data_IF_249865926487
#
_entry.id   IF_249865926487
#
_cell.length_a   1.000
_cell.length_b   1.000
_cell.length_c   1.000
_cell.angle_alpha   90.00
_cell.angle_beta   90.00
_cell.angle_gamma   90.00
#
_symmetry.space_group_name_H-M   'P 1'
#
loop_
_entity.id
_entity.type
_entity.pdbx_description
1 polymer ?
#
# COMPACT_ATOMS: atom_id res chain seq x y z
N UNK A 1 8.05 -19.81 -7.45
CA UNK A 1 8.31 -18.97 -6.63
C UNK A 1 7.21 -18.08 -6.59
N UNK A 2 6.56 -17.50 -5.45
CA UNK A 2 5.14 -16.82 -5.49
C UNK A 2 4.92 -16.18 -5.81
N UNK A 3 4.10 -15.84 -6.32
CA UNK A 3 3.73 -14.00 -7.26
C UNK A 3 3.42 -13.16 -5.95
N UNK A 4 4.03 -11.54 -6.00
CA UNK A 4 3.68 -10.87 -5.02
C UNK A 4 2.32 -10.67 -5.40
N UNK A 5 1.76 -10.49 -3.68
CA UNK A 5 0.26 -10.23 -3.49
C UNK A 5 0.25 -8.50 -3.66
N UNK A 6 -0.57 -7.62 -4.77
CA UNK A 6 -0.46 -6.68 -4.85
C UNK A 6 -2.07 -6.10 -4.38
N UNK A 7 -2.39 -6.92 -4.87
CA UNK A 7 -4.31 -6.58 -4.02
C UNK A 7 -4.25 -6.96 -2.48
N UNK A 8 -3.14 -7.58 -1.73
CA UNK A 8 -3.24 -7.45 -0.30
C UNK A 8 -2.84 -6.65 -0.03
N UNK A 9 -1.68 -6.29 -0.36
CA UNK A 9 -1.18 -4.80 -0.34
C UNK A 9 -1.59 -3.47 -0.33
N UNK A 10 -2.66 -3.20 -1.58
CA UNK A 10 -3.45 -1.99 -1.77
C UNK A 10 -5.07 -2.20 -0.43
N UNK A 11 -5.34 -3.55 -0.09
CA UNK A 11 -6.49 -3.59 1.05
C UNK A 11 -5.90 -3.00 1.71
N UNK A 12 -4.90 -3.24 2.29
CA UNK A 12 -4.04 -2.67 3.93
C UNK A 12 -3.83 -0.87 3.60
N UNK A 13 -3.30 -1.09 2.45
CA UNK A 13 -3.53 0.56 2.32
C UNK A 13 -4.33 1.36 2.60
N UNK A 14 -5.23 0.50 1.77
CA UNK A 14 -6.30 1.35 1.69
C UNK A 14 -7.42 1.13 3.24
N UNK A 15 -7.44 0.35 4.20
CA UNK A 15 -7.41 0.07 5.25
C UNK A 15 -7.02 1.21 6.29
N UNK A 16 -5.78 1.14 6.32
CA UNK A 16 -4.98 2.15 7.13
C UNK A 16 -5.49 3.55 6.37
N UNK A 17 -5.53 4.14 5.23
CA UNK A 17 -6.37 5.42 4.99
C UNK A 17 -7.65 5.82 5.39
N UNK A 18 -8.46 4.34 5.48
CA UNK A 18 -9.95 4.65 6.30
C UNK A 18 -9.97 5.36 7.66
N UNK A 19 -8.82 4.15 8.19
CA UNK A 19 -8.87 4.11 9.65
C UNK A 19 -8.32 5.68 10.51
N UNK A 20 -7.52 5.84 9.76
CA UNK A 20 -7.30 7.43 9.62
C UNK A 20 -8.03 8.89 9.13
N UNK A 21 -9.23 8.43 8.43
CA UNK A 21 -10.14 9.11 7.97
C UNK A 21 -9.44 9.98 6.62
N UNK A 22 -8.64 9.77 6.10
CA UNK A 22 -7.61 10.18 5.10
C UNK A 22 -8.44 10.31 3.90
N UNK A 23 -8.20 11.69 3.47
CA UNK A 23 -8.97 11.83 1.73
C UNK A 23 -7.88 11.60 1.13
N UNK A 24 -7.95 11.06 -0.16
CA UNK A 24 -6.88 11.40 -1.49
C UNK A 24 -6.33 12.69 -1.28
N UNK A 25 -6.78 13.64 -1.07
CA UNK A 25 -6.69 15.24 -1.33
C UNK A 25 -5.20 15.24 -0.13
N UNK A 26 -5.41 14.63 1.30
CA UNK A 26 -4.59 14.96 2.41
C UNK A 26 -3.57 14.23 1.76
N UNK A 27 -3.92 12.86 1.56
CA UNK A 27 -2.52 12.56 1.16
C UNK A 27 -1.68 12.83 0.21
N UNK A 28 -2.10 13.59 -1.28
CA UNK A 28 -1.34 14.69 -1.82
C UNK A 28 -0.63 15.32 -1.43
N UNK A 29 -0.97 16.17 -0.27
CA UNK A 29 -0.89 17.29 0.35
C UNK A 29 0.20 16.64 1.54
N UNK A 30 0.65 15.76 1.79
CA UNK A 30 1.31 14.90 2.57
C UNK A 30 2.62 14.42 2.15
N UNK A 31 2.06 14.07 0.83
CA UNK A 31 3.02 12.55 0.04
C UNK A 31 3.46 13.17 -1.21
N UNK A 32 3.01 14.46 -1.64
CA UNK A 32 3.39 15.50 -3.11
C UNK A 32 3.25 14.31 -4.12
N UNK A 33 2.68 13.08 -4.16
CA UNK A 33 1.89 12.11 -5.10
C UNK A 33 0.93 12.92 -6.02
N UNK A 34 0.71 12.83 -6.98
CA UNK A 34 -0.41 13.24 -7.77
C UNK A 34 -1.62 12.36 -7.63
N UNK A 35 -2.65 12.84 -7.54
CA UNK A 35 -4.30 12.33 -7.34
C UNK A 35 -4.59 11.16 -8.16
N UNK A 36 -4.20 11.28 -9.48
CA UNK A 36 -4.62 10.31 -10.13
C UNK A 36 -3.37 9.16 -10.24
N UNK A 37 -2.27 9.28 -9.75
CA UNK A 37 -0.92 7.92 -9.56
C UNK A 37 -1.65 7.51 -8.05
N UNK A 38 -2.49 7.83 -6.63
CA UNK A 38 -2.79 7.20 -5.55
C UNK A 38 -4.25 6.35 -5.67
N UNK A 39 -4.67 7.33 -6.75
CA UNK A 39 -6.09 6.79 -7.48
C UNK A 39 -5.43 5.13 -7.86
N UNK A 40 -4.73 5.31 -9.40
CA UNK A 40 -4.51 4.87 -10.16
C UNK A 40 -3.40 3.49 -9.03
N UNK A 41 -2.68 3.54 -8.11
CA UNK A 41 -2.58 2.73 -7.19
C UNK A 41 -3.09 1.87 -6.59
N UNK A 42 -4.90 2.34 -5.77
CA UNK A 42 -5.98 1.65 -5.13
C UNK A 42 -6.44 1.64 -5.93
N UNK A 43 -6.70 1.55 -7.18
CA UNK A 43 -7.35 0.87 -8.06
C UNK A 43 -6.84 -0.24 -8.90
N UNK A 44 -5.32 -0.42 -8.34
CA UNK A 44 -4.65 -1.47 -8.93
C UNK A 44 -4.32 -1.25 -10.83
N UNK A 45 -4.57 -0.32 -11.35
CA UNK A 45 -4.39 0.28 -12.56
C UNK A 45 -2.62 0.97 -12.53
N UNK A 46 -2.28 0.91 -11.65
CA UNK A 46 -0.79 0.44 -11.14
C UNK A 46 -0.23 0.15 -10.29
N UNK A 47 1.25 -0.67 -10.41
CA UNK A 47 1.40 -1.29 -9.02
C UNK A 47 2.21 0.21 -7.98
N UNK A 48 2.66 1.33 -8.33
CA UNK A 48 3.01 1.88 -7.56
C UNK A 48 4.65 1.72 -7.76
N UNK A 49 5.78 2.85 -7.75
CA UNK A 49 6.82 2.71 -7.35
C UNK A 49 7.61 2.43 -5.95
N UNK A 50 8.27 1.98 -5.35
CA UNK A 50 8.88 1.70 -4.37
C UNK A 50 8.44 2.76 -3.72
N UNK A 51 9.39 3.83 -4.06
CA UNK A 51 9.30 5.22 -3.62
C UNK A 51 7.74 5.78 -3.37
N UNK A 52 6.87 5.46 -3.86
CA UNK A 52 5.27 6.29 -3.77
C UNK A 52 4.67 5.26 -2.92
N UNK A 53 5.46 3.69 -2.41
CA UNK A 53 4.47 3.07 -1.40
C UNK A 53 5.61 3.74 0.26
N UNK A 54 7.03 4.38 -0.18
CA UNK A 54 7.54 4.74 0.91
C UNK A 54 6.81 6.02 1.24
N UNK A 55 6.80 7.05 0.38
CA UNK A 55 5.80 7.72 0.70
C UNK A 55 4.50 7.77 1.53
N UNK A 56 3.75 7.42 0.70
CA UNK A 56 2.15 6.66 1.54
C UNK A 56 2.30 6.00 2.81
N UNK A 57 3.36 5.13 2.89
CA UNK A 57 3.76 4.46 4.27
C UNK A 57 4.06 5.64 5.31
N UNK A 58 4.71 6.64 4.87
CA UNK A 58 5.08 7.85 5.92
C UNK A 58 3.83 9.23 5.91
N UNK A 59 3.21 8.70 4.73
CA UNK A 59 1.96 9.95 5.56
C UNK A 59 0.81 9.00 6.18
N UNK A 60 0.93 7.55 6.09
CA UNK A 60 0.08 6.35 6.99
C UNK A 60 0.51 6.47 8.20
N UNK A 61 1.92 7.42 8.67
CA UNK A 61 2.63 6.67 9.80
C UNK A 61 2.80 5.57 10.23
N UNK A 62 2.49 4.22 9.33
CA UNK A 62 2.82 2.94 9.03
C UNK A 62 4.46 2.88 8.70
N UNK A 63 5.02 2.02 9.49
CA UNK A 63 6.49 1.39 8.90
C UNK A 63 6.14 0.88 7.15
N UNK A 64 7.21 0.99 6.38
CA UNK A 64 7.16 0.68 4.83
C UNK A 64 7.10 -0.51 4.95
N UNK A 65 7.99 -1.47 5.94
CA UNK A 65 8.04 -3.03 6.05
C UNK A 65 6.45 -4.00 6.54
N UNK A 66 6.23 -3.42 7.23
CA UNK A 66 4.87 -3.84 7.48
C UNK A 66 3.63 -3.40 6.50
N UNK A 67 3.69 -2.33 5.23
CA UNK A 67 2.99 -2.53 4.49
C UNK A 67 3.53 -3.84 3.39
N UNK A 68 4.96 -3.46 2.93
CA UNK A 68 5.30 -4.83 2.29
C UNK A 68 4.96 -6.01 2.36
N UNK A 69 5.19 -6.45 3.66
CA UNK A 69 4.86 -7.62 4.63
C UNK A 69 3.45 -8.16 3.78
N UNK A 70 2.40 -7.53 3.25
CA UNK A 70 1.07 -7.96 2.61
C UNK A 70 1.88 -8.72 0.98
N UNK A 71 2.86 -8.40 0.83
CA UNK A 71 3.11 -8.82 -0.50
C UNK A 71 3.21 -10.34 -0.65
N UNK A 72 3.39 -10.68 0.90
CA UNK A 72 3.58 -12.37 0.85
C UNK A 72 1.99 -12.60 1.85
N UNK A 73 0.95 -12.33 1.85
CA UNK A 73 -0.26 -12.87 2.11
C UNK A 73 -0.65 -14.00 1.76
N UNK A 74 -0.59 -14.76 0.29
CA UNK A 74 -1.34 -15.16 -0.07
C UNK A 74 -0.10 -16.38 -0.34
N UNK A 75 1.54 -16.56 0.20
CA UNK A 75 2.32 -16.97 -0.26
C UNK A 75 2.55 -18.62 0.45
N UNK A 76 1.70 -18.87 1.06
CA UNK A 76 1.49 -20.26 2.22
C UNK A 76 1.88 -20.04 3.62
N UNK A 77 1.82 -19.98 4.25
CA UNK A 77 2.55 -21.06 5.30
C UNK A 77 2.86 -22.42 5.06
N UNK A 78 3.08 -22.82 3.83
CA UNK A 78 3.55 -24.08 3.42
C UNK A 78 4.92 -24.58 4.42
N UNK A 79 4.73 -24.86 5.81
CA UNK A 79 5.94 -25.09 6.09
C UNK A 79 5.97 -24.55 7.92
N UNK A 80 5.34 -24.58 8.92
CA UNK A 80 5.64 -25.24 10.10
C UNK A 80 4.58 -25.98 10.92
N UNK A 81 4.50 -27.27 10.53
CA UNK A 81 3.87 -28.23 11.45
C UNK A 81 5.27 -28.73 12.28
#
# INVERSE_FOLDING_TARGET
MPDADYDALRAAFEKHRKDQQLSFDALVRMTGIARSSIIDIAQGRTRGSLESWHRLAHALDVPLADLMRQLCADHGTEGTS
#
